data_IF_281286550207
#
_entry.id   IF_281286550207
#
_cell.length_a   1.000
_cell.length_b   1.000
_cell.length_c   1.000
_cell.angle_alpha   90.00
_cell.angle_beta   90.00
_cell.angle_gamma   90.00
#
_symmetry.space_group_name_H-M   'P 1'
#
loop_
_entity.id
_entity.type
_entity.pdbx_description
1 polymer ?
#
# COMPACT_ATOMS: atom_id res chain seq x y z
N UNK A 1 -20.87 -25.34 -12.61
CA UNK A 1 -20.66 -24.84 -11.76
C UNK A 1 -20.77 -22.77 -12.40
N UNK A 2 -21.27 -22.47 -11.49
CA UNK A 2 -21.88 -20.89 -11.68
C UNK A 2 -21.61 -19.66 -11.65
N UNK A 3 -20.14 -19.83 -10.27
CA UNK A 3 -19.69 -18.68 -10.06
C UNK A 3 -18.29 -18.44 -11.30
N UNK A 4 -17.73 -17.09 -11.67
CA UNK A 4 -17.12 -17.04 -12.57
C UNK A 4 -15.86 -17.10 -11.53
N UNK A 5 -14.51 -17.02 -12.01
CA UNK A 5 -13.26 -17.09 -10.90
C UNK A 5 -13.63 -15.49 -10.25
N UNK A 6 -12.88 -14.61 -11.19
CA UNK A 6 -13.23 -13.07 -10.98
C UNK A 6 -14.16 -12.38 -9.76
N UNK A 7 -15.16 -13.20 -9.73
CA UNK A 7 -16.24 -12.74 -8.90
C UNK A 7 -15.44 -13.42 -7.46
N UNK A 8 -14.87 -14.30 -6.98
CA UNK A 8 -14.68 -14.50 -6.01
C UNK A 8 -13.31 -13.75 -5.16
N UNK A 9 -12.47 -13.02 -5.95
CA UNK A 9 -11.24 -12.11 -6.34
C UNK A 9 -12.48 -10.63 -5.67
N UNK A 10 -13.21 -10.41 -6.25
CA UNK A 10 -14.58 -9.37 -6.18
C UNK A 10 -15.33 -9.57 -4.81
N UNK A 11 -15.26 -10.98 -4.19
CA UNK A 11 -15.75 -11.19 -3.00
C UNK A 11 -15.08 -10.66 -2.19
N UNK A 12 -13.27 -11.36 -1.61
CA UNK A 12 -12.51 -11.18 -1.54
C UNK A 12 -12.23 -9.37 -0.93
N UNK A 13 -12.02 -8.76 -1.91
CA UNK A 13 -11.79 -7.33 -1.67
C UNK A 13 -12.90 -6.68 -1.20
N UNK A 14 -14.33 -6.97 -1.65
CA UNK A 14 -15.77 -6.56 -0.78
C UNK A 14 -15.49 -6.99 0.62
N UNK A 15 -15.29 -8.16 0.87
CA UNK A 15 -14.98 -8.39 2.33
C UNK A 15 -14.30 -7.60 3.58
N UNK A 16 -13.07 -7.36 2.53
CA UNK A 16 -11.77 -6.24 3.24
C UNK A 16 -12.18 -5.41 3.28
N UNK A 17 -12.76 -4.62 2.35
CA UNK A 17 -13.67 -3.37 2.42
C UNK A 17 -14.33 -2.83 3.65
N UNK A 18 -15.29 -4.13 3.60
CA UNK A 18 -16.28 -3.82 4.63
C UNK A 18 -15.80 -4.25 6.06
N UNK A 19 -14.80 -4.85 6.09
CA UNK A 19 -14.46 -5.38 7.34
C UNK A 19 -13.59 -4.18 7.80
N UNK A 20 -12.73 -3.65 7.17
CA UNK A 20 -11.73 -2.91 7.33
C UNK A 20 -11.85 -1.10 7.65
N UNK A 21 -12.68 -0.78 6.53
CA UNK A 21 -13.40 0.21 6.24
C UNK A 21 -14.09 0.89 7.54
N UNK A 22 -14.86 0.74 8.33
CA UNK A 22 -15.02 1.26 9.90
C UNK A 22 -13.74 1.90 11.18
N UNK A 23 -12.96 0.94 10.63
CA UNK A 23 -11.41 1.44 11.37
C UNK A 23 -11.13 2.94 10.82
N UNK A 24 -11.14 2.80 9.83
CA UNK A 24 -10.36 4.74 9.29
C UNK A 24 -11.48 5.33 9.47
N UNK A 25 -12.97 5.24 9.45
CA UNK A 25 -13.79 6.09 9.90
C UNK A 25 -13.67 6.66 11.50
N UNK A 26 -13.13 5.81 12.10
CA UNK A 26 -13.22 5.97 13.46
C UNK A 26 -11.96 6.31 13.97
N UNK A 27 -10.79 6.46 13.05
CA UNK A 27 -8.77 6.66 13.62
C UNK A 27 -8.91 7.61 12.37
N UNK A 28 -9.64 8.75 12.20
CA UNK A 28 -9.19 9.39 11.09
C UNK A 28 -7.68 10.25 10.99
N UNK A 29 -7.06 10.47 12.44
CA UNK A 29 -5.43 10.73 12.58
C UNK A 29 -4.49 9.47 12.79
N UNK A 30 -5.04 8.55 12.84
CA UNK A 30 -3.99 6.80 13.22
C UNK A 30 -3.64 7.36 14.63
N UNK A 31 -4.33 7.87 15.53
CA UNK A 31 -3.84 8.35 16.66
C UNK A 31 -4.97 7.77 17.82
N UNK A 32 -6.40 7.41 17.50
CA UNK A 32 -7.16 7.19 18.24
C UNK A 32 -7.04 5.64 18.76
N UNK A 33 -7.56 5.13 19.74
CA UNK A 33 -7.93 4.11 20.33
C UNK A 33 -9.19 3.30 20.08
N UNK A 34 -9.58 2.21 19.38
CA UNK A 34 -10.79 1.63 19.58
C UNK A 34 -10.58 0.76 19.78
N UNK A 35 -12.24 -0.10 20.29
CA UNK A 35 -12.06 -1.87 20.53
C UNK A 35 -11.44 -2.48 19.96
N UNK A 36 -11.47 -3.80 20.68
CA UNK A 36 -10.55 -4.73 19.82
C UNK A 36 -11.27 -5.20 18.92
N UNK A 37 -12.08 -5.67 18.82
CA UNK A 37 -13.31 -6.08 17.45
C UNK A 37 -12.53 -5.33 15.57
N UNK A 38 -12.38 -4.23 16.00
CA UNK A 38 -11.89 -3.61 14.87
C UNK A 38 -10.68 -4.13 13.90
N UNK A 39 -9.71 -4.28 15.02
CA UNK A 39 -8.63 -5.05 14.71
C UNK A 39 -8.43 -6.36 14.17
N UNK A 40 -9.78 -7.44 14.66
CA UNK A 40 -10.41 -8.63 14.46
C UNK A 40 -11.18 -8.48 13.49
N UNK A 41 -11.41 -7.28 12.80
CA UNK A 41 -12.55 -7.21 11.61
C UNK A 41 -11.42 -6.98 10.61
N UNK A 42 -10.40 -6.41 10.77
CA UNK A 42 -9.07 -6.32 9.95
C UNK A 42 -8.15 -7.70 9.05
N UNK A 43 -8.14 -8.49 10.78
CA UNK A 43 -7.86 -9.77 10.37
C UNK A 43 -8.72 -10.48 9.96
N UNK A 44 -9.72 -10.34 10.00
CA UNK A 44 -10.66 -11.38 9.31
C UNK A 44 -11.32 -11.03 7.66
N UNK A 45 -10.83 -9.85 7.40
CA UNK A 45 -11.02 -9.25 6.00
C UNK A 45 -9.67 -9.63 5.24
N UNK A 46 -8.49 -9.04 5.66
CA UNK A 46 -7.18 -9.88 5.77
C UNK A 46 -7.32 -11.29 5.42
N UNK A 47 -7.38 -11.96 6.33
CA UNK A 47 -7.40 -13.81 5.73
C UNK A 47 -8.47 -13.61 4.71
N UNK A 48 -9.87 -13.48 4.47
CA UNK A 48 -10.84 -13.76 3.51
C UNK A 48 -10.20 -13.20 2.11
N UNK A 49 -9.53 -11.91 2.11
CA UNK A 49 -9.10 -11.50 1.04
C UNK A 49 -8.04 -12.57 0.37
N UNK A 50 -6.88 -13.22 1.43
CA UNK A 50 -5.41 -13.68 1.03
C UNK A 50 -6.06 -15.46 0.69
N UNK A 51 -7.34 -15.69 1.04
CA UNK A 51 -7.61 -17.08 0.86
C UNK A 51 -8.66 -17.50 -0.46
N UNK A 52 -9.24 -16.33 -0.79
CA UNK A 52 -10.40 -16.05 -1.88
C UNK A 52 -9.53 -15.63 -3.22
N UNK A 53 -8.09 -15.11 -2.93
CA UNK A 53 -7.04 -14.99 -4.35
C UNK A 53 -6.81 -16.40 -4.24
N UNK A 54 -6.02 -16.95 -3.26
CA UNK A 54 -5.44 -18.29 -3.89
C UNK A 54 -6.47 -19.62 -4.34
N UNK A 55 -7.93 -19.00 -4.16
CA UNK A 55 -8.69 -20.15 -4.38
C UNK A 55 -9.63 -19.60 -5.70
N UNK A 56 -9.32 -18.51 -6.35
CA UNK A 56 -9.79 -18.04 -7.72
C UNK A 56 -9.14 -19.20 -8.97
N UNK A 57 -7.68 -18.71 -9.00
CA UNK A 57 -6.97 -19.68 -9.85
C UNK A 57 -7.29 -21.23 -9.67
N UNK A 58 -7.09 -21.88 -8.64
CA UNK A 58 -7.16 -23.18 -8.36
C UNK A 58 -8.56 -23.20 -9.49
N UNK A 59 -10.04 -22.26 -9.27
CA UNK A 59 -11.10 -22.37 -9.55
C UNK A 59 -11.04 -22.27 -11.06
N UNK A 60 -10.42 -21.28 -11.62
CA UNK A 60 -10.14 -21.55 -13.42
C UNK A 60 -9.73 -22.32 -14.16
N UNK A 61 -8.69 -22.79 -12.99
CA UNK A 61 -8.04 -23.85 -13.49
C UNK A 61 -8.79 -24.99 -13.58
N UNK A 62 -9.94 -25.43 -12.46
CA UNK A 62 -10.37 -26.61 -12.48
C UNK A 62 -11.74 -26.38 -13.71
N UNK A 63 -12.52 -25.35 -13.86
CA UNK A 63 -13.48 -24.88 -14.55
C UNK A 63 -12.98 -24.86 -16.26
N UNK A 64 -11.16 -24.84 -16.53
CA UNK A 64 -11.00 -23.94 -17.74
C UNK A 64 -11.73 -22.77 -17.98
N UNK A 65 -11.69 -21.77 -17.32
CA UNK A 65 -11.94 -20.39 -17.48
C UNK A 65 -10.99 -19.40 -17.54
N UNK A 66 -9.67 -19.97 -17.02
CA UNK A 66 -8.44 -18.79 -17.00
C UNK A 66 -8.62 -17.98 -18.20
N UNK A 67 -8.53 -16.93 -17.94
CA UNK A 67 -8.00 -15.52 -19.26
C UNK A 67 -7.03 -14.64 -18.90
N UNK A 68 -6.37 -13.94 -19.96
CA UNK A 68 -5.29 -13.22 -19.43
C UNK A 68 -6.19 -11.63 -18.33
N UNK A 69 -7.15 -11.64 -19.37
CA UNK A 69 -8.21 -10.54 -18.65
C UNK A 69 -8.87 -10.58 -16.72
N UNK A 70 -8.73 -12.07 -16.72
CA UNK A 70 -8.81 -12.54 -15.43
C UNK A 70 -8.07 -12.87 -14.62
N UNK A 71 -6.59 -12.67 -14.84
CA UNK A 71 -5.03 -12.68 -14.32
C UNK A 71 -4.86 -11.01 -14.10
N UNK A 72 -5.21 -10.20 -15.14
CA UNK A 72 -5.18 -8.71 -14.45
C UNK A 72 -6.24 -8.09 -13.78
N UNK A 73 -7.60 -8.64 -13.69
CA UNK A 73 -8.44 -8.41 -12.88
C UNK A 73 -8.73 -8.84 -11.00
N UNK A 74 -8.14 -9.86 -11.21
CA UNK A 74 -7.29 -10.85 -10.27
C UNK A 74 -6.34 -9.74 -9.30
N UNK A 75 -5.60 -9.76 -10.33
CA UNK A 75 -4.35 -8.94 -9.46
C UNK A 75 -4.59 -7.61 -9.09
N UNK A 76 -5.29 -6.59 -9.77
CA UNK A 76 -6.11 -5.34 -9.60
C UNK A 76 -6.53 -5.67 -8.36
N UNK A 77 -7.32 -6.41 -7.74
CA UNK A 77 -7.76 -6.33 -6.70
C UNK A 77 -6.89 -6.55 -5.19
N UNK A 78 -5.79 -7.51 -5.68
CA UNK A 78 -4.31 -7.83 -4.85
C UNK A 78 -3.71 -6.14 -4.73
N UNK A 79 -3.95 -5.63 -5.44
CA UNK A 79 -3.22 -4.12 -5.43
C UNK A 79 -3.82 -3.38 -4.62
N UNK A 80 -5.39 -3.12 -4.99
CA UNK A 80 -6.04 -2.27 -3.99
C UNK A 80 -6.38 -2.85 -2.95
N UNK A 81 -6.05 -4.32 -2.87
CA UNK A 81 -6.26 -4.65 -0.87
C UNK A 81 -4.77 -4.56 -0.68
N UNK A 82 -3.88 -4.47 -1.06
CA UNK A 82 -2.69 -3.93 -0.45
C UNK A 82 -2.54 -2.47 -0.38
N UNK A 83 -3.03 -2.02 -0.85
CA UNK A 83 -3.36 -0.09 -0.89
C UNK A 83 -3.69 -0.52 0.84
N UNK A 84 -4.96 -1.05 0.93
CA UNK A 84 -6.19 -0.81 2.02
C UNK A 84 -5.41 -1.54 3.26
N UNK A 85 -4.75 -2.34 3.11
CA UNK A 85 -3.88 -3.50 4.28
C UNK A 85 -2.65 -2.46 4.78
N UNK A 86 -1.95 -1.85 3.87
CA UNK A 86 -1.28 -1.03 3.98
C UNK A 86 -1.62 0.40 4.82
N UNK A 87 -2.38 1.12 4.54
CA UNK A 87 -3.49 1.76 5.39
C UNK A 87 -3.56 1.67 6.76
N UNK A 88 -4.23 0.32 6.87
CA UNK A 88 -4.63 0.00 8.20
C UNK A 88 -3.37 -0.70 9.14
N UNK A 89 -2.14 -0.62 8.76
CA UNK A 89 -0.87 -0.69 10.04
C UNK A 89 -0.86 -0.04 10.92
N UNK A 90 -0.27 1.52 10.28
CA UNK A 90 -0.65 2.73 11.01
C UNK A 90 -1.73 2.90 11.70
N UNK A 91 -2.47 2.78 11.73
CA UNK A 91 -3.80 2.91 12.48
C UNK A 91 -3.46 2.02 13.70
N UNK A 92 -3.64 0.70 13.55
CA UNK A 92 -3.49 -0.72 14.72
C UNK A 92 -1.51 0.20 15.79
N UNK A 93 -0.95 0.75 14.88
CA UNK A 93 0.51 1.07 15.56
C UNK A 93 0.20 2.51 16.37
N UNK A 94 -0.78 3.07 15.89
CA UNK A 94 -0.90 4.58 16.41
C UNK A 94 0.40 5.16 16.01
N UNK A 95 0.94 4.75 14.30
CA UNK A 95 1.90 5.58 14.06
C UNK A 95 1.42 7.53 13.65
N UNK A 96 0.14 7.89 13.84
CA UNK A 96 -0.37 9.04 13.71
C UNK A 96 0.30 10.13 14.83
N UNK A 97 0.81 9.49 15.68
CA UNK A 97 1.25 10.35 16.80
C UNK A 97 3.12 10.94 16.13
N UNK A 98 3.23 9.86 15.12
CA UNK A 98 4.39 10.42 14.74
C UNK A 98 4.47 10.49 13.08
N UNK A 99 4.19 11.28 12.68
CA UNK A 99 3.14 11.78 10.98
C UNK A 99 4.43 11.38 10.31
N UNK A 100 5.89 11.80 10.41
CA UNK A 100 7.00 11.59 9.50
C UNK A 100 6.98 9.65 9.70
N UNK A 101 7.27 8.91 10.59
CA UNK A 101 7.74 7.58 10.87
C UNK A 101 6.00 6.86 9.83
N UNK A 102 4.77 7.54 9.65
CA UNK A 102 3.72 7.23 9.29
C UNK A 102 4.13 7.60 7.25
N UNK A 103 4.72 8.49 7.05
CA UNK A 103 5.33 8.74 5.51
C UNK A 103 6.21 7.85 5.40
N UNK A 104 7.04 7.49 6.05
CA UNK A 104 8.16 7.25 5.42
C UNK A 104 7.61 5.59 5.35
N UNK A 105 6.90 4.67 6.45
CA UNK A 105 6.36 3.94 6.48
C UNK A 105 5.10 3.42 4.89
N UNK A 106 4.17 3.90 4.81
CA UNK A 106 3.95 4.39 3.08
C UNK A 106 4.78 4.18 1.73
N UNK A 107 5.47 5.41 1.78
CA UNK A 107 6.88 5.23 0.94
C UNK A 107 7.48 3.71 0.82
N UNK A 108 8.10 3.41 2.09
CA UNK A 108 8.54 2.49 1.80
C UNK A 108 7.38 1.03 1.09
N UNK A 109 6.45 0.84 1.61
CA UNK A 109 5.50 -0.17 1.02
C UNK A 109 4.95 0.13 -0.48
N UNK A 110 4.94 1.05 -0.86
CA UNK A 110 4.77 0.97 -2.07
C UNK A 110 6.02 1.50 -3.39
N UNK A 111 6.99 1.80 -2.51
CA UNK A 111 8.06 0.86 -3.34
C UNK A 111 8.64 -0.85 -3.39
N UNK A 112 7.89 -1.12 -2.07
CA UNK A 112 8.24 -2.69 -2.21
C UNK A 112 7.06 -3.57 -3.36
N UNK A 113 5.80 -2.75 -3.29
CA UNK A 113 5.11 -3.03 -4.29
C UNK A 113 5.42 -2.84 -5.77
N UNK A 114 6.06 -2.00 -5.76
CA UNK A 114 6.95 -1.55 -7.20
C UNK A 114 7.84 -2.23 -7.26
N UNK A 115 8.90 -2.84 -6.60
CA UNK A 115 10.23 -3.65 -6.73
C UNK A 115 9.42 -5.46 -7.16
N UNK A 116 8.12 -5.60 -6.90
CA UNK A 116 7.63 -6.70 -7.16
C UNK A 116 7.09 -6.66 -8.38
N UNK A 117 5.83 -5.73 -8.79
CA UNK A 117 6.08 -5.33 -10.45
C UNK A 117 7.01 -5.70 -11.10
N UNK A 118 7.93 -4.49 -10.82
CA UNK A 118 9.40 -4.77 -11.54
C UNK A 118 9.98 -5.96 -12.10
N UNK A 119 9.96 -6.36 -10.93
CA UNK A 119 10.39 -8.17 -11.00
C UNK A 119 9.42 -9.26 -12.40
N UNK A 120 8.10 -8.89 -11.65
CA UNK A 120 7.19 -9.32 -12.35
C UNK A 120 7.41 -9.49 -14.06
N UNK A 121 8.07 -7.91 -14.49
CA UNK A 121 7.60 -7.60 -15.94
C UNK A 121 8.80 -8.77 -16.25
N UNK A 122 9.57 -9.22 -16.43
CA UNK A 122 10.45 -10.09 -16.38
C UNK A 122 10.33 -11.12 -16.46
N UNK A 123 9.10 -11.42 -15.82
CA UNK A 123 8.92 -12.97 -15.67
C UNK A 123 7.94 -13.78 -16.90
N UNK A 124 8.39 -14.17 -17.96
CA UNK A 124 7.21 -15.61 -18.67
C UNK A 124 6.40 -16.40 -17.88
N UNK A 125 6.98 -16.68 -16.49
CA UNK A 125 6.53 -17.85 -15.73
C UNK A 125 6.77 -17.37 -13.87
N UNK A 126 5.50 -17.98 -13.15
CA UNK A 126 5.58 -17.52 -11.42
C UNK A 126 6.91 -17.83 -11.18
N UNK A 127 7.66 -17.17 -10.49
CA UNK A 127 8.72 -17.63 -9.59
C UNK A 127 8.37 -17.41 -8.28
N UNK A 128 8.73 -18.58 -7.12
CA UNK A 128 8.45 -17.96 -6.18
C UNK A 128 9.63 -17.84 -5.39
N UNK A 129 9.54 -17.06 -4.67
CA UNK A 129 10.26 -16.01 -3.86
C UNK A 129 10.31 -16.55 -2.23
N UNK A 130 11.30 -15.71 -1.20
CA UNK A 130 10.78 -16.55 0.02
C UNK A 130 10.29 -15.09 0.79
N UNK A 131 10.12 -14.01 0.11
CA UNK A 131 8.79 -13.22 1.32
C UNK A 131 7.87 -12.67 -0.51
N UNK A 132 7.01 -12.90 -0.65
CA UNK A 132 5.58 -12.79 -1.56
C UNK A 132 4.58 -12.27 -0.76
N UNK A 133 3.77 -11.86 -1.61
CA UNK A 133 2.33 -11.30 -0.94
C UNK A 133 1.86 -11.80 -0.12
N UNK A 134 1.75 -12.76 0.21
CA UNK A 134 1.07 -14.09 1.25
C UNK A 134 1.68 -13.52 2.51
N UNK A 135 3.04 -13.54 2.67
CA UNK A 135 4.06 -12.68 3.71
C UNK A 135 3.77 -11.88 4.56
N UNK A 136 3.54 -10.88 3.58
CA UNK A 136 3.43 -9.19 4.21
C UNK A 136 1.77 -9.30 4.58
N UNK A 137 0.31 -10.15 4.30
CA UNK A 137 -0.67 -10.20 4.43
C UNK A 137 -0.67 -10.97 6.15
N UNK A 138 0.29 -11.89 5.80
CA UNK A 138 0.36 -12.55 7.36
C UNK A 138 1.18 -11.50 8.43
N UNK A 139 2.30 -10.61 7.80
CA UNK A 139 2.90 -9.64 9.30
C UNK A 139 1.65 -9.02 9.24
N UNK A 140 0.77 -8.45 8.70
CA UNK A 140 -0.32 -7.34 8.45
C UNK A 140 -1.55 -7.88 9.56
N UNK A 141 -1.79 -9.07 9.31
CA UNK A 141 -2.29 -9.68 10.35
C UNK A 141 -2.03 -10.11 11.78
N UNK A 142 -0.53 -10.36 11.69
CA UNK A 142 0.31 -10.36 12.81
C UNK A 142 0.39 -8.92 14.06
N UNK A 143 0.37 -7.74 13.43
CA UNK A 143 0.20 -6.29 13.84
C UNK A 143 -1.07 -6.35 14.32
N UNK A 144 -2.24 -6.49 13.37
CA UNK A 144 -3.28 -6.32 14.26
C UNK A 144 -3.93 -7.54 15.18
N UNK A 145 -3.22 -8.79 15.20
CA UNK A 145 -3.30 -9.63 16.17
C UNK A 145 -2.84 -8.71 17.74
N UNK A 146 -1.50 -8.35 17.66
CA UNK A 146 -1.18 -7.91 18.54
C UNK A 146 -1.85 -6.58 19.29
N UNK A 147 -2.22 -5.97 18.08
CA UNK A 147 -3.06 -4.66 18.52
C UNK A 147 -4.59 -4.80 19.57
N UNK A 148 -5.39 -6.53 18.94
CA UNK A 148 -6.41 -6.83 19.37
C UNK A 148 -6.36 -7.50 20.73
N UNK A 149 -5.08 -8.25 21.05
CA UNK A 149 -4.71 -8.36 22.24
C UNK A 149 -4.52 -7.59 23.42
N UNK A 150 -3.35 -6.70 22.79
CA UNK A 150 -2.90 -5.90 24.05
C UNK A 150 -2.97 -3.97 23.91
N UNK A 151 -3.81 -3.81 22.89
CA UNK A 151 -4.29 -2.64 22.46
C UNK A 151 -3.13 -2.10 21.72
N UNK A 152 -3.74 -0.52 21.10
CA UNK A 152 -2.24 -0.29 20.01
C UNK A 152 -1.43 0.44 21.21
N UNK A 153 -1.47 1.01 22.25
CA UNK A 153 -0.43 1.39 23.17
C UNK A 153 0.37 -0.12 23.75
N UNK A 154 0.43 -0.76 23.28
CA UNK A 154 1.57 -1.63 23.29
C UNK A 154 2.69 -1.15 21.83
N UNK A 155 2.49 -0.75 21.28
CA UNK A 155 3.45 -0.29 20.09
C UNK A 155 4.10 0.86 20.90
N UNK A 156 3.59 1.81 21.53
CA UNK A 156 4.09 2.60 22.53
C UNK A 156 5.43 1.99 22.88
N UNK A 157 5.14 0.74 23.76
CA UNK A 157 6.15 0.19 24.91
C UNK A 157 7.72 0.32 24.64
N UNK A 158 8.54 0.62 25.55
CA UNK A 158 9.66 0.57 25.16
C UNK A 158 10.39 -0.82 25.16
N UNK A 159 11.32 -1.00 24.48
CA UNK A 159 11.91 -2.45 23.85
C UNK A 159 13.67 -2.67 25.00
N UNK A 160 13.91 -3.87 25.51
CA UNK A 160 15.03 -4.00 25.73
C UNK A 160 15.86 -2.81 26.69
N UNK A 161 14.70 -2.23 27.33
CA UNK A 161 15.68 -1.00 28.35
C UNK A 161 16.27 -0.14 27.76
N UNK A 162 15.90 -0.02 26.31
CA UNK A 162 15.62 1.41 25.57
C UNK A 162 15.19 2.44 25.50
N UNK A 163 15.23 4.11 25.05
CA UNK A 163 14.32 4.74 24.42
C UNK A 163 13.97 4.18 23.38
N UNK A 164 14.44 2.70 22.76
CA UNK A 164 13.34 2.44 21.33
C UNK A 164 12.16 2.35 21.45
N UNK A 165 10.90 1.89 20.61
CA UNK A 165 9.54 1.81 21.02
C UNK A 165 9.55 0.99 20.13
N UNK A 166 8.28 -0.28 20.12
CA UNK A 166 8.04 -1.64 19.68
C UNK A 166 7.66 -1.56 18.14
N UNK A 167 7.18 -0.30 17.84
CA UNK A 167 6.49 0.29 16.55
C UNK A 167 8.00 0.64 15.64
N UNK A 168 8.88 1.02 16.01
CA UNK A 168 10.42 1.21 15.52
C UNK A 168 11.06 -0.44 15.22
N UNK A 169 10.53 -1.01 15.69
CA UNK A 169 11.43 -1.88 15.69
C UNK A 169 10.46 -3.15 14.13
N UNK A 170 9.21 -2.68 14.43
CA UNK A 170 8.80 -3.15 13.02
C UNK A 170 8.99 -2.11 11.80
N UNK A 171 8.95 -0.97 12.55
CA UNK A 171 9.33 -0.18 10.81
C UNK A 171 10.45 -0.88 9.99
N UNK A 172 11.74 -0.65 11.26
CA UNK A 172 13.33 -1.52 10.89
C UNK A 172 13.16 -2.84 9.95
N UNK A 173 12.01 -3.86 10.66
CA UNK A 173 11.87 -5.26 9.70
C UNK A 173 11.03 -4.74 8.75
N UNK A 174 10.46 -4.07 8.11
CA UNK A 174 9.71 -3.87 7.18
C UNK A 174 11.00 -2.62 6.55
N UNK A 175 11.91 -2.26 6.85
CA UNK A 175 12.91 -1.74 6.26
C UNK A 175 14.01 -2.73 5.23
N UNK A 176 14.34 -4.22 6.41
CA UNK A 176 15.09 -5.11 6.30
C UNK A 176 14.35 -6.30 5.04
N UNK A 177 12.43 -6.17 4.68
CA UNK A 177 12.01 -6.79 4.05
C UNK A 177 12.31 -6.10 2.97
N UNK A 178 12.01 -4.87 2.73
CA UNK A 178 12.30 -3.93 1.39
C UNK A 178 13.41 -3.87 0.90
N UNK A 179 14.51 -4.00 1.22
CA UNK A 179 16.14 -4.60 1.27
C UNK A 179 16.02 -5.55 0.80
N UNK A 180 15.55 -6.37 1.18
CA UNK A 180 15.62 -8.28 0.73
C UNK A 180 14.69 -8.46 -0.80
N UNK A 181 13.81 -7.90 -0.37
CA UNK A 181 12.91 -8.07 -1.87
C UNK A 181 13.73 -7.02 -2.94
N UNK A 182 13.99 -5.89 -2.97
CA UNK A 182 14.62 -5.23 -4.05
C UNK A 182 16.20 -5.88 -4.71
N UNK A 183 16.74 -6.45 -3.58
CA UNK A 183 17.71 -7.27 -3.35
C UNK A 183 17.36 -8.37 -4.57
N UNK A 184 16.52 -9.31 -3.93
CA UNK A 184 16.25 -10.61 -4.60
C UNK A 184 15.71 -9.92 -6.36
N UNK A 185 14.87 -9.10 -6.52
CA UNK A 185 14.54 -8.50 -7.53
C UNK A 185 15.85 -8.29 -8.78
N UNK A 186 17.01 -7.84 -8.15
CA UNK A 186 17.61 -6.98 -8.79
C UNK A 186 18.67 -8.56 -9.15
N UNK A 187 18.69 -9.10 -8.11
CA UNK A 187 19.59 -10.59 -8.33
C UNK A 187 19.22 -11.32 -9.88
N UNK A 188 17.42 -11.22 -9.60
CA UNK A 188 17.04 -12.29 -10.39
C UNK A 188 17.35 -11.81 -12.13
N UNK A 189 16.83 -10.34 -11.82
CA UNK A 189 17.11 -9.43 -13.39
C UNK A 189 18.20 -9.77 -14.02
N UNK A 190 19.36 -9.57 -13.23
CA UNK A 190 20.73 -10.28 -13.64
C UNK A 190 21.25 -11.15 -14.18
N UNK A 191 20.74 -12.32 -13.33
CA UNK A 191 20.32 -14.02 -13.55
C UNK A 191 19.85 -14.16 -15.09
N UNK A 192 18.97 -13.57 -15.34
CA UNK A 192 17.77 -13.68 -16.62
C UNK A 192 18.86 -13.01 -17.76
N UNK A 193 19.08 -12.11 -17.39
CA UNK A 193 19.94 -10.90 -18.67
C UNK A 193 21.18 -12.33 -19.26
N UNK A 194 22.10 -12.29 -18.08
CA UNK A 194 23.10 -13.41 -18.56
C UNK A 194 22.49 -14.68 -19.23
N UNK A 195 21.69 -15.18 -18.67
CA UNK A 195 21.27 -16.63 -19.71
C UNK A 195 20.63 -16.54 -20.86
N UNK A 196 21.18 -15.03 -21.63
CA UNK A 196 20.60 -14.78 -23.22
C UNK A 196 18.97 -14.73 -23.26
N UNK A 197 18.40 -14.87 -22.60
CA UNK A 197 17.09 -14.77 -22.93
C UNK A 197 16.42 -13.53 -23.46
N UNK A 198 17.04 -12.90 -24.30
CA UNK A 198 16.54 -11.84 -25.08
C UNK A 198 14.99 -11.37 -25.47
N UNK A 199 14.59 -12.80 -25.24
CA UNK A 199 13.10 -12.17 -25.32
C UNK A 199 12.42 -11.30 -24.49
N UNK A 200 12.88 -11.27 -22.92
CA UNK A 200 12.75 -10.29 -21.95
C UNK A 200 12.72 -9.03 -21.58
N UNK A 201 14.11 -8.97 -23.19
CA UNK A 201 15.59 -7.81 -23.14
C UNK A 201 14.88 -6.73 -24.27
N UNK A 202 13.42 -6.73 -24.16
CA UNK A 202 12.72 -5.82 -25.67
C UNK A 202 13.27 -3.95 -24.91
N UNK A 203 14.30 -3.79 -25.03
CA UNK A 203 14.66 -2.42 -25.63
C UNK A 203 13.29 -0.71 -24.46
N UNK A 204 14.48 -0.87 -23.47
CA UNK A 204 13.93 1.04 -23.61
C UNK A 204 12.57 1.12 -22.76
N UNK A 205 11.73 0.15 -23.11
CA UNK A 205 10.17 0.14 -22.28
C UNK A 205 10.42 0.24 -20.29
N UNK A 206 11.68 -0.30 -20.08
CA UNK A 206 11.32 -1.06 -18.59
C UNK A 206 11.68 0.61 -17.67
N UNK A 207 12.25 1.33 -18.18
CA UNK A 207 12.70 2.72 -17.75
C UNK A 207 11.47 3.45 -17.68
N UNK A 208 10.73 3.21 -18.72
CA UNK A 208 9.29 3.83 -18.89
C UNK A 208 8.15 3.85 -17.90
N UNK A 209 8.71 2.21 -17.28
CA UNK A 209 7.83 1.76 -15.77
C UNK A 209 8.09 2.37 -14.83
N UNK A 210 9.27 2.84 -14.64
CA UNK A 210 9.61 3.54 -13.35
C UNK A 210 8.71 4.94 -12.91
N UNK A 211 8.86 5.88 -14.37
CA UNK A 211 9.06 7.20 -14.01
C UNK A 211 7.48 7.43 -13.62
N UNK A 212 6.29 6.99 -14.27
CA UNK A 212 5.22 6.88 -13.82
C UNK A 212 5.05 7.10 -11.92
N UNK A 213 5.61 5.77 -11.37
CA UNK A 213 5.75 5.56 -10.09
C UNK A 213 6.60 6.70 -9.40
N UNK A 214 8.03 6.75 -10.06
CA UNK A 214 8.80 7.90 -9.38
C UNK A 214 8.53 9.21 -9.38
N UNK A 215 7.17 10.00 -10.42
CA UNK A 215 6.41 11.43 -10.50
C UNK A 215 5.71 11.06 -8.98
N UNK A 216 5.29 10.18 -8.93
CA UNK A 216 4.18 9.87 -8.12
C UNK A 216 4.54 9.94 -7.04
N UNK A 217 5.40 9.30 -6.42
CA UNK A 217 6.42 8.94 -5.67
C UNK A 217 6.81 10.45 -4.86
N UNK A 218 7.36 11.34 -6.01
CA UNK A 218 7.80 12.67 -6.08
C UNK A 218 6.82 13.81 -5.53
N UNK A 219 5.72 13.37 -6.28
CA UNK A 219 4.13 13.92 -5.62
C UNK A 219 4.01 13.87 -4.00
N UNK A 220 4.10 12.55 -3.98
CA UNK A 220 3.64 12.37 -2.25
C UNK A 220 4.48 13.28 -1.40
N UNK A 221 6.32 13.10 -1.96
CA UNK A 221 7.02 13.63 -1.35
C UNK A 221 6.59 15.15 -0.79
N UNK A 222 6.13 15.76 -2.23
CA UNK A 222 5.59 17.12 -1.84
C UNK A 222 4.26 18.08 -1.55
N UNK A 223 3.40 17.02 -1.58
CA UNK A 223 2.32 17.07 -0.54
C UNK A 223 2.27 16.57 0.82
N UNK A 224 3.55 15.85 1.19
CA UNK A 224 3.43 15.70 2.82
C UNK A 224 2.94 16.87 3.66
N UNK A 225 3.37 17.72 3.35
CA UNK A 225 2.81 19.04 4.20
C UNK A 225 1.66 19.93 4.07
N UNK A 226 0.94 18.95 3.31
CA UNK A 226 -0.54 19.30 2.94
C UNK A 226 -1.56 19.69 3.49
N UNK A 227 -2.24 20.58 4.15
CA UNK A 227 -3.38 20.53 5.35
C UNK A 227 -4.32 19.04 5.52
N UNK A 228 -4.66 18.59 4.57
CA UNK A 228 -5.23 16.90 4.08
C UNK A 228 -4.31 15.71 5.00
N UNK A 229 -2.96 16.67 4.94
CA UNK A 229 -2.17 15.13 5.62
C UNK A 229 -2.37 15.25 7.07
N UNK A 230 -2.48 16.09 7.80
CA UNK A 230 -2.21 17.20 8.81
C UNK A 230 -3.52 16.45 9.40
N UNK A 231 -4.58 16.98 9.11
CA UNK A 231 -5.93 16.82 9.50
C UNK A 231 -6.71 15.18 9.32
N UNK A 232 -6.90 14.71 8.43
CA UNK A 232 -6.81 13.36 8.24
C UNK A 232 -5.70 12.32 7.50
N UNK A 233 -4.94 12.16 8.15
CA UNK A 233 -3.67 11.17 7.71
C UNK A 233 -4.31 10.10 6.90
N UNK A 234 -5.18 9.57 7.90
CA UNK A 234 -5.47 8.27 7.26
C UNK A 234 -6.42 7.89 5.87
N UNK A 235 -7.19 8.83 5.67
CA UNK A 235 -7.67 9.34 4.58
C UNK A 235 -6.74 9.46 3.45
N UNK A 236 -6.26 10.57 3.71
CA UNK A 236 -5.19 10.71 2.70
C UNK A 236 -4.05 9.60 2.49
N UNK A 237 -3.64 8.64 3.10
CA UNK A 237 -3.18 7.87 2.54
C UNK A 237 -3.67 6.53 1.94
N UNK A 238 -5.00 6.26 2.33
CA UNK A 238 -5.83 5.63 1.61
C UNK A 238 -5.88 5.77 0.51
N UNK A 239 -6.28 7.41 -0.18
CA UNK A 239 -6.65 7.76 -1.16
C UNK A 239 -4.98 7.75 -2.09
N UNK A 240 -4.19 7.80 -1.47
CA UNK A 240 -2.79 7.86 -2.00
C UNK A 240 -2.70 6.34 -2.57
N UNK A 241 -2.86 5.30 -1.65
CA UNK A 241 -2.85 3.98 -1.55
C UNK A 241 -3.62 3.73 -3.21
N UNK A 242 -4.73 3.89 -3.24
CA UNK A 242 -5.85 3.90 -4.30
C UNK A 242 -5.56 4.60 -5.43
N UNK A 243 -4.72 5.54 -5.20
CA UNK A 243 -4.05 6.66 -6.79
C UNK A 243 -3.16 5.52 -7.09
N UNK A 244 -2.14 4.51 -5.88
CA UNK A 244 -1.03 3.97 -6.45
C UNK A 244 -1.47 2.69 -7.47
N UNK A 245 -2.42 2.17 -6.66
CA UNK A 245 -3.04 1.12 -7.43
C UNK A 245 -3.44 1.55 -8.70
N UNK A 246 -4.27 2.07 -8.87
CA UNK A 246 -4.64 2.36 -10.39
C UNK A 246 -3.47 2.86 -11.21
N UNK A 247 -2.60 3.24 -10.82
CA UNK A 247 -1.53 3.37 -11.98
C UNK A 247 -0.74 2.05 -12.34
N UNK A 248 -0.13 0.94 -10.87
CA UNK A 248 -0.02 -0.05 -11.08
C UNK A 248 -0.66 -1.19 -12.02
N UNK A 249 -2.18 -1.06 -11.61
CA UNK A 249 -3.23 -1.47 -12.74
C UNK A 249 -3.24 -1.16 -14.26
N UNK A 250 -2.97 0.13 -14.69
CA UNK A 250 -2.79 0.42 -15.42
C UNK A 250 -1.58 0.22 -16.43
N UNK A 251 -0.09 0.07 -15.65
CA UNK A 251 0.86 -0.38 -16.14
C UNK A 251 0.76 -1.74 -16.22
N UNK A 252 0.23 -2.74 -15.37
CA UNK A 252 0.15 -3.69 -15.84
C UNK A 252 -0.80 -4.12 -16.87
N UNK A 253 -2.07 -3.60 -16.90
CA UNK A 253 -2.73 -3.58 -18.64
C UNK A 253 -2.12 -3.32 -19.73
N UNK A 254 -1.26 -2.16 -19.57
CA UNK A 254 0.28 -1.49 -20.55
C UNK A 254 0.56 -3.07 -20.60
N UNK A 255 1.78 -3.98 -20.10
CA UNK A 255 2.33 -4.25 -20.30
C UNK A 255 2.03 -6.12 -20.98
N UNK A 256 0.19 -6.08 -20.50
CA UNK A 256 0.12 -7.48 -21.18
C UNK A 256 -0.61 -7.42 -22.04
N UNK A 257 -1.08 -6.05 -22.75
CA UNK A 257 -1.75 -5.48 -23.96
C UNK A 257 -0.20 -5.49 -24.69
N UNK A 258 0.90 -5.05 -24.62
CA UNK A 258 1.95 -4.81 -24.86
C UNK A 258 1.85 -3.48 -25.98
N UNK A 259 0.76 -2.44 -25.05
CA UNK A 259 0.62 -1.22 -25.53
C UNK A 259 1.86 -0.46 -25.06
N UNK A 260 1.42 0.68 -25.82
CA UNK A 260 2.66 2.37 -25.22
C UNK A 260 2.51 2.96 -23.46
N UNK A 261 3.78 2.23 -22.25
CA UNK A 261 2.92 2.72 -21.37
C UNK A 261 3.09 4.08 -21.14
N UNK A 262 1.61 4.93 -20.26
CA UNK A 262 1.81 5.85 -20.14
C UNK A 262 2.39 6.54 -18.87
N UNK A 263 2.63 7.68 -19.50
CA UNK A 263 3.86 8.95 -18.96
C UNK A 263 2.64 9.53 -17.15
N UNK A 264 1.77 9.65 -17.55
CA UNK A 264 0.73 10.61 -16.51
C UNK A 264 -0.40 9.68 -16.54
N UNK A 265 -0.97 9.42 -15.33
CA UNK A 265 -1.97 8.87 -15.11
C UNK A 265 -3.16 9.97 -14.54
N UNK A 266 -4.99 9.68 -14.97
CA UNK A 266 -5.56 10.59 -13.90
C UNK A 266 -5.59 10.59 -13.13
N UNK A 267 -5.18 9.58 -12.31
CA UNK A 267 -5.17 9.35 -10.54
C UNK A 267 -4.02 10.17 -9.82
N UNK A 268 -2.46 10.76 -10.73
CA UNK A 268 -1.59 11.84 -10.26
C UNK A 268 -2.57 13.41 -10.07
N UNK A 269 -3.39 13.43 -10.89
CA UNK A 269 -4.93 14.77 -10.66
C UNK A 269 -4.44 15.15 -9.32
N UNK A 270 -5.22 14.26 -8.47
CA UNK A 270 -4.99 14.20 -6.89
C UNK A 270 -4.39 14.89 -6.09
N UNK A 271 -2.99 14.12 -6.22
CA UNK A 271 -1.78 14.93 -5.57
C UNK A 271 -1.30 15.84 -6.26
N UNK A 272 -1.42 16.36 -7.53
CA UNK A 272 -1.48 17.07 -8.30
C UNK A 272 -1.81 18.83 -7.24
N UNK A 273 -3.06 18.94 -7.41
CA UNK A 273 -4.20 19.64 -7.16
C UNK A 273 -3.64 20.09 -5.41
N UNK A 274 -3.40 18.56 -4.84
CA UNK A 274 -2.94 18.84 -3.34
C UNK A 274 -1.60 19.90 -3.02
N UNK A 275 -0.94 19.58 -4.06
CA UNK A 275 0.29 20.16 -3.82
C UNK A 275 -0.04 22.19 -4.30
N UNK A 276 -0.95 21.90 -5.50
CA UNK A 276 -1.19 22.93 -5.50
C UNK A 276 -1.84 24.14 -4.21
N UNK A 277 -2.93 23.53 -3.74
CA UNK A 277 -3.72 23.80 -2.58
C UNK A 277 -2.20 24.26 -1.54
N UNK A 278 -1.61 22.97 -1.25
CA UNK A 278 0.24 23.67 -0.15
C UNK A 278 0.45 24.96 -0.75
N UNK A 279 0.73 25.11 -1.91
CA UNK A 279 1.28 26.29 -2.44
C UNK A 279 0.20 27.44 -2.17
N UNK A 280 -0.83 27.28 -2.61
CA UNK A 280 -1.81 28.47 -1.75
C UNK A 280 -2.55 28.79 -0.60
N UNK A 281 -2.10 27.97 0.07
CA UNK A 281 -2.23 28.29 2.10
C UNK A 281 -0.50 28.90 2.27
N UNK A 282 0.28 28.98 1.81
CA UNK A 282 1.78 29.35 2.02
C UNK A 282 1.52 30.74 1.34
N UNK A 283 0.76 30.80 -0.07
CA UNK A 283 0.83 32.35 -0.30
C UNK A 283 -0.45 33.16 0.33
N UNK A 284 -1.14 33.12 1.34
CA UNK A 284 -1.28 33.99 1.95
C UNK A 284 -2.91 34.15 1.74
N UNK A 285 -3.18 33.68 0.86
CA UNK A 285 -5.13 33.87 0.32
C UNK A 285 -5.70 32.45 0.63
N UNK A 286 -5.78 31.66 1.98
CA UNK A 286 -6.66 30.98 2.94
C UNK A 286 -7.67 32.50 3.86
N UNK A 287 -8.82 31.81 3.88
CA UNK A 287 -9.18 32.57 5.10
C UNK A 287 -8.79 32.20 6.55
N UNK A 288 -8.17 33.35 7.37
CA UNK A 288 -7.56 33.80 8.42
C UNK A 288 -8.41 32.49 9.43
N UNK A 289 -7.90 31.16 9.45
CA UNK A 289 -7.96 30.68 10.75
C UNK A 289 -8.49 31.41 12.11
N UNK A 290 -9.46 30.96 12.67
CA UNK A 290 -10.12 31.46 14.14
C UNK A 290 -8.61 31.10 14.96
N UNK A 291 -8.25 32.23 15.85
CA UNK A 291 -6.98 32.15 16.74
C UNK A 291 -7.73 31.70 17.56
N UNK A 292 -7.72 30.47 18.07
CA UNK A 292 -7.99 30.22 19.40
C UNK A 292 -6.68 31.14 20.63
N UNK A 293 -7.85 31.92 20.75
CA UNK A 293 -7.01 32.72 22.37
C UNK A 293 -6.93 31.92 23.26
N UNK A 294 -5.86 31.30 23.95
CA UNK A 294 -5.61 30.90 25.33
C UNK A 294 -5.48 32.26 25.76
N UNK A 295 -6.17 31.81 27.17
CA UNK A 295 -6.07 32.77 28.53
C UNK A 295 -4.81 32.80 29.04
N UNK A 296 -3.96 33.68 28.60
CA UNK A 296 -3.21 34.98 29.15
C UNK A 296 -3.59 34.87 30.62
N UNK A 297 -3.37 34.46 31.58
CA UNK A 297 -3.58 34.91 32.91
C UNK A 297 -2.37 34.44 33.80
N UNK A 298 -1.50 35.68 33.65
CA UNK A 298 -0.22 35.55 35.13
C UNK A 298 -1.54 36.12 36.08
N UNK A 299 -1.46 35.87 37.24
CA UNK A 299 -1.10 36.58 38.47
C UNK A 299 -0.58 35.47 39.49
#
# INVERSE_FOLDING_TARGET
>A
MWVAPNVISFLGLAALVITTFPLFLYCPTATEEVPCWFYINCITGLFIIQTLDGLDGLHARRTGSGSPVGAIVDSACDIIAFGIGVTSVPVAMQLGTSPEWMFYYHLLCFCIDYAMYWKNCFLDVLYYDLFESNEYLAMMMTIHAVSAMFGPAAWSTQVFSTDLEARIIVLALILVAYIFTVFEATVFIFKQRDKGNNAGIRGSSHLRTACPLLIYMMLALATKGASAHQTYPTLYYLMFGLAHAKITIVLRVADATKSKMPLIDTSMLGPAMLLLSSFLDVGGFGPRGVQHFGPTGKL
#
